data_IF_797335788584
#
_entry.id   IF_797335788584
#
_cell.length_a   1.000
_cell.length_b   1.000
_cell.length_c   1.000
_cell.angle_alpha   90.00
_cell.angle_beta   90.00
_cell.angle_gamma   90.00
#
_symmetry.space_group_name_H-M   'P 1'
#
loop_
_entity.id
_entity.type
_entity.pdbx_description
1 polymer ?
#
# COMPACT_ATOMS: atom_id res chain seq x y z
N UNK A 1 16.32 6.81 8.50
CA UNK A 1 16.79 7.74 7.30
C UNK A 1 16.82 9.59 7.89
N UNK A 2 16.16 9.88 8.89
CA UNK A 2 16.16 11.23 9.56
C UNK A 2 15.60 10.92 10.49
N UNK A 3 17.04 10.67 11.84
CA UNK A 3 16.71 10.79 13.28
C UNK A 3 16.23 11.87 13.74
N UNK A 4 17.15 13.02 12.81
CA UNK A 4 17.04 14.62 13.94
C UNK A 4 16.41 15.85 12.73
N UNK A 5 16.06 16.22 12.82
CA UNK A 5 15.97 17.72 11.72
C UNK A 5 16.83 17.69 10.70
N UNK A 6 18.12 17.80 11.11
CA UNK A 6 19.88 18.10 10.38
C UNK A 6 20.06 17.12 10.38
N UNK A 7 19.89 15.72 10.91
CA UNK A 7 20.68 14.46 10.71
C UNK A 7 20.20 13.75 9.87
N UNK A 8 20.92 12.77 9.05
CA UNK A 8 20.82 12.24 7.69
C UNK A 8 21.58 10.93 8.39
N UNK A 9 20.58 9.44 8.28
CA UNK A 9 21.85 8.33 7.92
C UNK A 9 20.94 7.23 7.00
N UNK A 10 21.71 7.72 5.82
CA UNK A 10 21.15 6.73 4.22
C UNK A 10 22.00 5.36 4.46
N UNK A 11 22.85 4.75 5.33
CA UNK A 11 23.04 3.28 4.82
C UNK A 11 22.79 2.32 5.38
N UNK A 12 21.35 2.27 5.82
CA UNK A 12 20.65 0.62 5.81
C UNK A 12 19.38 1.24 3.89
N UNK A 13 19.21 2.44 3.69
CA UNK A 13 18.56 2.40 2.46
C UNK A 13 19.43 2.66 1.15
N UNK A 14 20.92 2.93 1.63
CA UNK A 14 21.73 2.92 0.56
C UNK A 14 21.72 1.36 -0.14
N UNK A 15 21.84 0.09 1.02
CA UNK A 15 22.35 -0.79 1.27
C UNK A 15 21.24 -1.73 0.16
N UNK A 16 19.99 -1.21 1.05
CA UNK A 16 18.88 -1.86 0.16
C UNK A 16 18.44 -1.46 -1.47
N UNK A 17 18.46 -0.56 -1.46
CA UNK A 17 18.58 0.50 -3.05
C UNK A 17 19.74 -0.04 -4.08
N UNK A 18 20.95 -0.43 -3.47
CA UNK A 18 22.09 -1.10 -3.99
C UNK A 18 22.12 -2.30 -4.29
N UNK A 19 21.66 -3.49 -3.43
CA UNK A 19 20.97 -4.47 -3.62
C UNK A 19 19.83 -5.27 -4.58
N UNK A 20 18.82 -4.30 -4.37
CA UNK A 20 17.85 -4.20 -5.72
C UNK A 20 18.36 -4.01 -6.58
N UNK A 21 18.98 -3.09 -7.06
CA UNK A 21 19.57 -2.52 -8.03
C UNK A 21 20.33 -3.49 -8.96
N UNK A 22 21.47 -3.79 -7.77
CA UNK A 22 22.40 -5.24 -8.47
C UNK A 22 21.31 -6.31 -8.80
N UNK A 23 19.99 -7.06 -8.47
CA UNK A 23 18.76 -7.81 -8.85
C UNK A 23 18.54 -7.67 -9.86
N UNK A 24 18.43 -6.29 -10.38
CA UNK A 24 17.50 -5.64 -11.05
C UNK A 24 16.12 -5.94 -11.21
N UNK A 25 15.72 -4.98 -9.68
CA UNK A 25 14.33 -5.49 -8.98
C UNK A 25 14.05 -3.90 -8.81
N UNK A 26 13.13 -3.61 -9.31
CA UNK A 26 12.33 -2.06 -9.41
C UNK A 26 12.09 -1.75 -8.04
N UNK A 27 12.22 -0.58 -7.25
CA UNK A 27 11.38 -0.12 -6.19
C UNK A 27 10.40 0.69 -6.19
N UNK A 28 9.42 0.50 -5.74
CA UNK A 28 8.14 1.22 -4.84
C UNK A 28 8.71 1.69 -3.57
N UNK A 29 9.08 2.69 -3.31
CA UNK A 29 9.48 3.40 -2.11
C UNK A 29 8.55 3.98 -1.20
N UNK A 30 7.62 3.17 0.06
CA UNK A 30 6.33 3.80 0.39
C UNK A 30 7.21 4.60 1.42
N UNK A 31 6.75 6.03 1.30
CA UNK A 31 6.96 6.95 2.74
C UNK A 31 6.31 6.83 3.92
N UNK A 32 6.52 6.24 4.60
CA UNK A 32 5.91 6.50 5.88
C UNK A 32 5.99 6.55 7.19
N UNK A 33 5.38 7.04 8.28
CA UNK A 33 5.52 7.61 9.74
C UNK A 33 6.23 8.98 9.37
N UNK A 34 6.07 10.08 10.46
CA UNK A 34 7.20 11.42 10.84
C UNK A 34 7.57 10.56 11.77
N UNK A 35 9.28 10.92 11.94
CA UNK A 35 9.89 10.70 13.08
C UNK A 35 9.15 11.40 14.31
N UNK A 36 9.10 10.97 14.96
CA UNK A 36 8.80 12.06 16.73
C UNK A 36 9.06 13.31 16.72
N UNK A 37 10.19 13.52 16.28
CA UNK A 37 10.29 14.94 16.69
C UNK A 37 10.09 15.85 15.45
N UNK A 38 9.12 15.09 14.43
CA UNK A 38 8.09 16.00 13.18
C UNK A 38 6.78 16.24 13.79
N UNK A 39 6.29 15.03 14.64
CA UNK A 39 5.41 15.22 15.22
C UNK A 39 4.85 16.27 16.19
N UNK A 40 3.52 16.96 15.61
CA UNK A 40 3.04 18.29 16.22
C UNK A 40 1.66 18.08 17.38
N UNK A 41 1.49 18.34 18.48
CA UNK A 41 0.15 18.27 19.21
C UNK A 41 -0.74 19.03 18.14
N UNK A 42 -2.18 19.03 17.86
CA UNK A 42 -2.98 19.72 17.27
C UNK A 42 -3.60 20.63 17.68
N UNK A 43 -3.03 22.05 17.14
CA UNK A 43 -4.03 23.17 17.71
C UNK A 43 -5.37 23.93 17.43
N UNK A 44 -5.08 22.94 16.24
CA UNK A 44 -6.80 22.88 15.14
C UNK A 44 -6.84 22.00 14.57
N UNK A 45 -8.49 21.21 14.86
CA UNK A 45 -8.41 20.27 14.17
C UNK A 45 -8.47 19.75 12.65
N UNK A 46 -8.53 21.46 11.88
CA UNK A 46 -8.39 21.20 11.00
C UNK A 46 -6.40 20.99 10.14
N UNK A 47 -5.35 20.67 10.96
CA UNK A 47 -4.13 21.17 10.82
C UNK A 47 -4.30 19.15 10.83
N UNK A 48 -2.67 18.87 10.53
CA UNK A 48 -2.12 18.24 10.11
C UNK A 48 -1.01 17.42 11.22
N UNK A 49 -0.74 16.52 11.92
CA UNK A 49 -0.44 16.07 13.26
C UNK A 49 1.29 16.05 13.10
N UNK A 50 1.78 16.90 12.07
CA UNK A 50 3.46 16.84 11.73
C UNK A 50 3.62 17.68 10.77
N UNK A 51 4.77 18.41 10.65
CA UNK A 51 5.43 19.05 10.26
C UNK A 51 5.98 19.05 8.56
N UNK A 52 4.76 19.51 7.78
CA UNK A 52 4.63 19.54 6.33
C UNK A 52 6.38 19.96 5.72
N UNK A 53 6.75 21.13 6.40
CA UNK A 53 8.20 21.42 5.77
C UNK A 53 9.29 20.49 5.62
N UNK A 54 9.38 19.97 6.86
CA UNK A 54 10.13 18.65 7.17
C UNK A 54 9.81 17.61 6.09
N UNK A 55 8.36 16.86 5.94
CA UNK A 55 8.02 15.89 5.20
C UNK A 55 8.32 16.52 3.71
N UNK A 56 8.31 17.88 3.14
CA UNK A 56 8.72 17.80 1.90
C UNK A 56 10.64 17.81 1.67
N UNK A 57 10.77 18.54 2.57
CA UNK A 57 12.10 18.79 2.33
C UNK A 57 12.66 16.93 2.58
N UNK A 58 12.34 16.03 3.55
CA UNK A 58 12.26 14.62 2.78
C UNK A 58 12.35 13.68 1.90
N UNK A 59 11.21 13.81 1.42
CA UNK A 59 10.74 13.94 -0.18
C UNK A 59 11.44 14.22 -1.31
N UNK A 60 12.26 15.56 -1.15
CA UNK A 60 13.09 15.65 -2.29
C UNK A 60 14.12 15.63 -1.87
N UNK A 61 14.82 15.27 -0.56
CA UNK A 61 16.31 14.51 -0.15
C UNK A 61 16.21 13.20 -0.91
N UNK A 62 15.32 12.90 -0.70
CA UNK A 62 14.93 11.12 -0.88
C UNK A 62 14.95 11.11 -2.49
N UNK A 63 14.83 11.56 -3.30
CA UNK A 63 14.72 11.91 -4.71
C UNK A 63 15.76 12.10 -5.16
N UNK A 64 16.49 12.98 -4.98
CA UNK A 64 17.66 13.63 -5.11
C UNK A 64 18.96 12.63 -5.68
N UNK A 65 18.47 11.79 -3.91
CA UNK A 65 19.73 10.87 -3.52
C UNK A 65 19.27 9.77 -4.52
N UNK A 66 18.18 8.88 -4.90
CA UNK A 66 18.21 7.67 -5.31
C UNK A 66 16.93 8.27 -6.85
N UNK A 67 17.61 9.54 -7.26
CA UNK A 67 17.11 9.25 -8.79
C UNK A 67 17.55 8.41 -9.83
N UNK A 68 16.36 8.03 -10.71
CA UNK A 68 16.43 6.81 -11.68
C UNK A 68 16.80 5.31 -10.77
N UNK A 69 17.20 5.39 -9.52
CA UNK A 69 17.06 3.98 -8.73
C UNK A 69 15.83 3.58 -7.95
N UNK A 70 14.82 4.63 -7.36
CA UNK A 70 13.59 4.37 -7.39
C UNK A 70 12.67 4.97 -8.11
N UNK A 71 11.70 3.47 -8.57
CA UNK A 71 10.85 4.00 -9.59
C UNK A 71 9.57 4.57 -9.53
N UNK A 72 9.28 4.53 -8.05
CA UNK A 72 8.02 5.19 -7.45
C UNK A 72 8.15 5.22 -6.05
N UNK A 73 7.10 6.51 -5.85
CA UNK A 73 7.16 6.58 -4.23
C UNK A 73 5.36 6.26 -3.67
N UNK A 74 5.23 5.76 -2.72
CA UNK A 74 4.12 5.35 -2.55
C UNK A 74 4.20 6.50 -1.04
N UNK A 75 3.01 7.45 -1.34
CA UNK A 75 2.91 8.87 -0.42
C UNK A 75 1.72 8.15 0.87
N UNK A 76 2.47 7.98 2.03
CA UNK A 76 1.88 7.37 3.19
C UNK A 76 1.17 5.80 2.97
N UNK A 77 0.36 5.73 4.14
CA UNK A 77 -0.12 4.53 4.33
C UNK A 77 -1.32 4.44 5.05
N UNK A 78 -2.41 3.94 4.65
CA UNK A 78 -3.91 3.62 5.22
C UNK A 78 -4.29 5.52 5.88
N UNK A 79 -4.11 6.52 5.21
CA UNK A 79 -4.63 7.55 5.84
C UNK A 79 -6.07 7.72 6.19
N UNK A 80 -7.03 6.85 5.92
CA UNK A 80 -7.83 6.26 6.28
C UNK A 80 -8.53 5.73 7.79
N UNK A 81 -7.29 5.63 9.02
CA UNK A 81 -7.35 4.67 9.65
C UNK A 81 -6.61 5.88 10.82
N UNK A 82 -6.94 6.02 11.71
CA UNK A 82 -6.52 6.45 13.02
C UNK A 82 -5.38 6.22 13.58
N UNK A 83 -4.90 5.29 13.59
CA UNK A 83 -3.92 4.74 14.12
C UNK A 83 -2.32 5.16 12.94
N UNK A 84 -2.73 5.17 11.84
CA UNK A 84 -1.90 5.48 10.37
C UNK A 84 -2.01 7.03 10.22
N UNK A 85 -2.29 7.88 11.29
CA UNK A 85 -2.54 9.66 11.30
C UNK A 85 -2.12 10.24 12.42
N UNK A 86 -1.28 9.31 12.50
CA UNK A 86 -0.22 9.44 13.98
C UNK A 86 -1.41 9.82 15.06
N UNK A 87 -2.21 9.05 15.65
CA UNK A 87 -3.28 8.71 16.61
C UNK A 87 -4.67 10.08 16.40
N UNK A 88 -4.78 10.75 15.18
CA UNK A 88 -5.55 11.62 15.00
C UNK A 88 -6.91 11.13 14.19
N UNK A 89 -8.02 11.74 14.38
CA UNK A 89 -8.98 10.74 13.12
C UNK A 89 -8.83 11.27 11.34
N UNK A 90 -9.20 10.36 10.95
CA UNK A 90 -8.96 10.68 9.43
C UNK A 90 -9.03 11.50 8.81
N UNK A 91 -8.00 12.36 8.07
CA UNK A 91 -8.08 14.09 7.42
C UNK A 91 -8.14 13.79 5.79
N UNK A 92 -9.18 13.72 5.25
CA UNK A 92 -8.86 13.95 3.60
C UNK A 92 -8.20 14.80 3.09
N UNK A 93 -8.26 16.17 4.10
CA UNK A 93 -7.99 17.38 3.36
C UNK A 93 -6.38 17.73 3.42
N UNK A 94 -6.00 17.08 5.00
CA UNK A 94 -4.47 16.75 4.83
C UNK A 94 -3.97 16.30 3.98
N UNK A 95 -3.98 14.86 4.05
CA UNK A 95 -3.81 13.60 3.45
C UNK A 95 -3.58 14.48 1.60
N UNK A 96 -4.49 15.12 1.30
CA UNK A 96 -4.02 15.86 -0.30
C UNK A 96 -3.22 17.09 -0.31
N UNK A 97 -3.03 17.94 0.99
CA UNK A 97 -2.00 18.76 0.98
C UNK A 97 -1.01 18.49 1.20
N UNK A 98 -0.67 17.19 2.40
CA UNK A 98 0.55 16.30 2.14
C UNK A 98 1.24 15.63 0.81
N UNK A 99 -0.09 14.92 0.28
CA UNK A 99 0.33 14.29 -1.39
C UNK A 99 0.94 15.57 -2.34
N UNK A 100 0.03 16.54 -2.59
CA UNK A 100 0.52 17.67 -3.51
C UNK A 100 2.45 18.53 -2.56
N UNK A 101 2.41 18.16 -1.84
CA UNK A 101 3.66 19.09 -1.42
C UNK A 101 4.90 17.86 -1.32
N UNK A 102 4.38 16.61 -1.01
CA UNK A 102 5.45 15.26 -1.53
C UNK A 102 5.59 15.51 -2.88
N UNK A 103 4.65 15.60 -3.66
CA UNK A 103 4.77 15.24 -5.07
C UNK A 103 5.18 15.94 -5.77
N UNK A 104 5.34 17.77 -5.87
CA UNK A 104 6.03 18.97 -6.08
C UNK A 104 7.99 18.38 -5.98
N UNK A 105 8.28 18.37 -4.83
CA UNK A 105 9.82 17.73 -3.80
C UNK A 105 9.86 17.36 -4.86
N UNK A 106 8.94 15.87 -4.87
CA UNK A 106 9.62 14.78 -5.80
C UNK A 106 10.24 15.09 -7.24
N UNK A 107 9.13 15.42 -7.77
CA UNK A 107 9.22 15.96 -9.37
C UNK A 107 10.03 17.05 -9.66
N UNK A 108 10.31 17.57 -8.49
CA UNK A 108 11.52 18.98 -8.69
C UNK A 108 12.66 17.80 -8.88
N UNK A 109 12.68 16.95 -8.17
CA UNK A 109 14.21 16.56 -8.20
C UNK A 109 14.64 15.20 -9.38
N UNK A 110 13.43 14.33 -9.12
CA UNK A 110 13.25 13.68 -10.02
C UNK A 110 11.84 13.49 -11.23
N UNK A 111 11.62 13.96 -12.28
CA UNK A 111 10.43 14.02 -13.00
C UNK A 111 9.92 13.04 -13.46
N UNK A 112 10.89 12.18 -13.50
CA UNK A 112 10.87 10.75 -13.84
C UNK A 112 9.65 9.96 -13.14
N UNK A 113 9.98 10.18 -11.90
CA UNK A 113 9.51 9.56 -10.45
C UNK A 113 7.92 9.25 -10.66
N UNK A 114 7.26 8.60 -10.57
CA UNK A 114 5.91 8.31 -10.36
C UNK A 114 5.13 8.06 -8.71
N UNK A 115 4.35 8.73 -8.85
CA UNK A 115 3.82 9.28 -7.60
C UNK A 115 2.58 8.60 -7.13
N UNK A 116 2.39 7.30 -6.12
CA UNK A 116 1.52 6.47 -5.74
C UNK A 116 0.96 7.12 -4.71
N UNK A 117 -0.71 7.35 -4.31
CA UNK A 117 -1.05 7.65 -3.42
C UNK A 117 -1.03 6.37 -2.28
N UNK A 118 -1.77 7.39 -1.09
CA UNK A 118 -1.65 5.84 0.07
C UNK A 118 -2.32 4.24 -0.36
N UNK A 119 -1.72 3.58 0.10
CA UNK A 119 -2.97 1.79 -0.12
C UNK A 119 -3.99 2.66 1.26
N UNK A 120 -5.67 2.91 0.51
CA UNK A 120 -6.68 2.55 1.54
C UNK A 120 -6.85 1.35 1.37
N UNK A 121 -7.27 1.37 3.39
CA UNK A 121 -7.75 0.62 3.67
C UNK A 121 -9.15 0.05 3.78
N UNK A 122 -10.08 -1.27 3.05
CA UNK A 122 -11.25 -1.43 3.20
C UNK A 122 -11.67 -1.88 4.49
N UNK A 123 -13.04 -0.94 4.94
CA UNK A 123 -13.35 -1.16 6.01
C UNK A 123 -14.47 -0.67 5.94
N UNK A 124 -15.56 -1.19 6.70
CA UNK A 124 -17.13 -0.57 7.09
C UNK A 124 -17.08 0.20 8.36
N UNK A 125 -16.23 0.43 9.13
CA UNK A 125 -15.85 1.03 10.24
C UNK A 125 -16.46 2.88 9.73
N UNK A 126 -17.32 3.21 10.27
CA UNK A 126 -17.39 4.85 10.81
C UNK A 126 -17.63 5.82 11.62
N UNK A 127 -16.22 6.33 12.21
CA UNK A 127 -16.55 6.79 13.69
C UNK A 127 -15.22 7.09 13.74
N UNK A 128 -14.63 7.87 14.72
CA UNK A 128 -13.05 8.51 15.27
C UNK A 128 -12.26 7.89 14.73
N UNK A 129 -11.73 6.69 14.61
CA UNK A 129 -10.74 5.75 14.35
C UNK A 129 -10.48 4.93 12.85
N UNK A 130 -11.76 5.27 12.21
CA UNK A 130 -11.49 5.38 10.51
C UNK A 130 -12.95 5.85 9.69
N UNK A 131 -12.28 6.03 8.57
CA UNK A 131 -13.37 6.00 7.38
C UNK A 131 -13.48 4.76 6.36
N UNK A 132 -14.47 4.60 5.77
CA UNK A 132 -15.15 3.97 4.48
C UNK A 132 -13.72 4.65 3.66
N UNK A 133 -13.17 3.42 2.75
CA UNK A 133 -11.74 3.65 1.90
C UNK A 133 -12.62 4.63 0.69
N UNK A 134 -13.87 4.18 0.18
CA UNK A 134 -15.04 4.71 -0.48
C UNK A 134 -15.17 5.77 -0.33
N UNK A 135 -15.83 6.18 1.39
CA UNK A 135 -15.92 7.38 1.36
C UNK A 135 -14.95 8.32 1.57
N UNK A 136 -13.84 7.86 1.92
CA UNK A 136 -12.56 8.78 1.71
C UNK A 136 -11.41 8.99 0.74
N UNK A 137 -11.95 8.30 -0.48
CA UNK A 137 -11.57 8.58 -1.64
C UNK A 137 -12.22 9.53 -2.52
N UNK A 138 -13.87 9.28 -2.33
CA UNK A 138 -14.47 10.40 -2.88
C UNK A 138 -14.29 12.06 -1.98
N UNK A 139 -13.82 11.78 -0.87
CA UNK A 139 -13.31 13.38 -0.69
C UNK A 139 -12.06 13.80 -1.20
N UNK A 140 -11.29 12.78 -1.14
CA UNK A 140 -9.90 13.17 -1.99
C UNK A 140 -10.04 13.80 -3.03
N UNK A 141 -10.87 13.02 -4.25
CA UNK A 141 -11.06 13.65 -5.14
C UNK A 141 -11.93 14.90 -4.96
N UNK A 142 -12.97 14.84 -4.11
CA UNK A 142 -13.51 16.48 -3.98
C UNK A 142 -12.71 17.66 -3.47
N UNK A 143 -11.04 16.50 -3.09
CA UNK A 143 -10.49 17.90 -2.58
C UNK A 143 -9.10 18.28 -3.70
N UNK A 144 -9.01 17.54 -4.89
CA UNK A 144 -8.51 18.24 -6.20
C UNK A 144 -7.27 16.83 -6.14
N UNK A 145 -7.30 15.38 -5.24
CA UNK A 145 -6.52 14.63 -5.54
C UNK A 145 -5.80 14.21 -7.04
N UNK A 146 -6.86 14.58 -8.30
CA UNK A 146 -6.67 14.16 -9.32
C UNK A 146 -4.88 14.71 -10.14
N UNK A 147 -4.54 15.70 -9.08
CA UNK A 147 -3.62 16.80 -9.70
C UNK A 147 -2.35 15.95 -9.01
N UNK A 148 -2.24 15.34 -8.60
CA UNK A 148 -0.94 15.07 -7.71
C UNK A 148 -0.52 13.79 -7.64
N UNK A 149 -1.58 12.88 -8.29
CA UNK A 149 -0.62 11.34 -8.38
C UNK A 149 -0.67 11.05 -9.50
N UNK A 150 0.18 9.83 -9.81
CA UNK A 150 0.18 9.47 -11.36
C UNK A 150 -0.51 7.77 -11.12
N UNK A 151 -0.61 7.25 -9.79
CA UNK A 151 -0.90 6.11 -9.71
C UNK A 151 -1.69 5.95 -8.65
N UNK A 152 -3.30 5.27 -8.21
CA UNK A 152 -3.68 4.96 -7.00
C UNK A 152 -3.46 3.66 -6.38
N UNK A 153 -3.02 4.11 -5.08
CA UNK A 153 -2.94 3.18 -4.15
C UNK A 153 -3.59 2.30 -3.79
N UNK A 154 -4.38 1.15 -2.91
CA UNK A 154 -5.15 0.42 -2.45
C UNK A 154 -4.37 -0.51 -1.75
N UNK A 155 -5.14 -1.03 -1.04
CA UNK A 155 -5.14 -2.59 -0.12
C UNK A 155 -6.06 -3.58 -0.99
N UNK A 156 -5.73 -4.42 -0.88
CA UNK A 156 -6.84 -5.78 -0.95
C UNK A 156 -6.99 -7.05 -0.56
N UNK A 157 -6.76 -7.06 0.70
CA UNK A 157 -7.38 -8.12 1.79
C UNK A 157 -8.26 -8.89 1.11
N UNK A 158 -8.46 -10.28 1.00
CA UNK A 158 -9.02 -10.85 0.24
C UNK A 158 -10.15 -11.59 1.33
N UNK A 159 -10.05 -10.99 2.62
CA UNK A 159 -10.64 -11.90 3.66
C UNK A 159 -10.55 -13.25 4.25
N UNK A 160 -11.72 -14.02 3.87
CA UNK A 160 -11.94 -15.36 3.64
C UNK A 160 -12.83 -15.86 2.58
N UNK A 161 -12.75 -14.79 1.39
CA UNK A 161 -13.58 -15.39 0.57
C UNK A 161 -12.27 -15.74 -0.65
N UNK A 162 -13.06 -16.82 -2.05
CA UNK A 162 -11.69 -16.52 -2.76
C UNK A 162 -11.54 -15.45 -3.82
N UNK A 163 -10.42 -14.89 -4.27
CA UNK A 163 -10.45 -13.68 -4.81
C UNK A 163 -11.25 -13.54 -6.35
N UNK A 164 -12.02 -14.21 -7.03
CA UNK A 164 -13.34 -14.35 -8.01
C UNK A 164 -14.14 -13.88 -6.90
N UNK A 165 -15.07 -13.93 -6.02
CA UNK A 165 -15.98 -13.45 -5.36
C UNK A 165 -16.82 -12.55 -5.65
N UNK A 166 -17.77 -12.53 -5.99
CA UNK A 166 -18.70 -11.25 -6.72
C UNK A 166 -19.04 -10.49 -5.67
N UNK A 167 -19.65 -9.69 -5.64
CA UNK A 167 -20.32 -8.99 -4.50
C UNK A 167 -21.65 -10.33 -4.23
N UNK A 168 -22.26 -10.52 -4.88
CA UNK A 168 -23.63 -11.45 -4.80
C UNK A 168 -22.88 -12.32 -3.64
N UNK A 169 -22.26 -13.20 -4.02
CA UNK A 169 -21.94 -14.13 -3.51
C UNK A 169 -21.28 -13.83 -2.13
N UNK A 170 -20.44 -12.66 -2.45
CA UNK A 170 -19.92 -12.36 -0.85
C UNK A 170 -21.48 -12.07 0.18
N UNK A 171 -22.06 -11.05 -0.28
CA UNK A 171 -23.08 -10.80 0.51
C UNK A 171 -24.13 -11.97 0.82
N UNK A 172 -24.35 -12.95 -0.16
CA UNK A 172 -24.96 -14.34 0.19
C UNK A 172 -24.11 -15.40 1.00
N UNK A 173 -23.03 -15.03 1.51
CA UNK A 173 -22.13 -15.42 2.33
C UNK A 173 -21.85 -14.34 3.52
N UNK A 174 -23.05 -13.33 3.85
CA UNK A 174 -22.59 -12.77 4.98
C UNK A 174 -21.62 -11.80 5.25
N UNK A 175 -20.76 -11.25 4.33
CA UNK A 175 -19.55 -10.18 4.30
C UNK A 175 -20.32 -9.08 3.36
N UNK A 176 -19.50 -7.84 3.86
CA UNK A 176 -19.95 -6.41 3.27
C UNK A 176 -19.40 -6.39 2.29
N UNK A 177 -19.94 -5.54 1.26
CA UNK A 177 -19.35 -4.90 -0.03
C UNK A 177 -17.69 -4.87 0.26
N UNK A 178 -17.24 -4.31 1.26
CA UNK A 178 -15.59 -4.12 1.23
C UNK A 178 -14.64 -5.02 1.88
N UNK A 179 -15.53 -6.57 1.99
CA UNK A 179 -14.84 -7.38 2.58
C UNK A 179 -14.76 -8.71 1.44
N UNK A 180 -14.00 -8.12 0.22
CA UNK A 180 -13.54 -8.89 -0.49
C UNK A 180 -12.77 -8.52 -1.40
N UNK A 181 -11.78 -9.32 -2.41
CA UNK A 181 -10.54 -9.52 -3.19
C UNK A 181 -10.87 -8.08 -3.93
N UNK A 182 -11.95 -8.01 -4.83
CA UNK A 182 -12.68 -7.64 -6.05
C UNK A 182 -13.29 -6.06 -5.43
N UNK A 183 -13.02 -5.96 -4.57
CA UNK A 183 -13.62 -4.31 -3.49
C UNK A 183 -12.98 -3.17 -4.50
N UNK A 184 -11.31 -3.42 -5.04
CA UNK A 184 -10.47 -2.66 -6.24
C UNK A 184 -11.24 -2.56 -7.05
N UNK A 185 -12.33 -3.14 -7.70
CA UNK A 185 -13.41 -2.88 -8.82
C UNK A 185 -14.11 -1.41 -8.59
N UNK A 186 -14.44 -1.25 -7.07
CA UNK A 186 -15.25 -0.24 -6.83
C UNK A 186 -14.42 0.53 -6.49
N UNK A 187 -13.17 0.94 -5.78
CA UNK A 187 -11.96 2.20 -6.12
C UNK A 187 -12.17 2.38 -7.53
N UNK A 188 -11.94 1.35 -8.43
CA UNK A 188 -11.63 2.00 -9.68
C UNK A 188 -12.81 2.67 -10.50
N UNK A 189 -14.28 2.62 -9.90
CA UNK A 189 -15.20 3.45 -10.69
C UNK A 189 -15.35 4.71 -10.13
N UNK A 190 -14.88 4.66 -9.10
CA UNK A 190 -14.69 5.91 -8.40
C UNK A 190 -13.50 7.06 -9.18
N UNK A 191 -12.36 6.30 -9.30
CA UNK A 191 -11.58 6.96 -10.56
C UNK A 191 -11.98 7.64 -11.86
N UNK A 192 -12.81 6.28 -12.43
CA UNK A 192 -13.47 6.68 -13.77
C UNK A 192 -14.76 7.72 -13.78
N UNK A 193 -14.93 7.57 -12.73
CA UNK A 193 -16.12 8.58 -12.72
C UNK A 193 -15.78 10.47 -12.28
N UNK A 194 -13.96 10.14 -11.71
CA UNK A 194 -13.66 11.24 -11.76
C UNK A 194 -12.54 11.96 -12.76
N UNK A 195 -12.57 11.01 -13.99
CA UNK A 195 -12.10 11.29 -15.56
C UNK A 195 -10.68 10.85 -15.25
N UNK A 196 -10.35 9.97 -13.85
CA UNK A 196 -8.87 9.43 -13.90
C UNK A 196 -8.88 7.77 -14.33
N UNK A 197 -9.43 7.38 -15.43
CA UNK A 197 -9.94 5.95 -16.36
C UNK A 197 -8.46 5.83 -17.02
N UNK A 198 -7.91 6.85 -17.64
CA UNK A 198 -6.19 6.78 -18.07
C UNK A 198 -4.97 6.37 -16.65
N UNK A 199 -5.68 6.32 -15.76
CA UNK A 199 -4.80 6.55 -14.30
C UNK A 199 -4.66 4.63 -13.93
N UNK A 200 -3.47 4.46 -13.87
CA UNK A 200 -3.40 2.98 -13.24
C UNK A 200 -3.80 2.78 -11.69
N UNK A 201 -3.50 1.61 -11.04
CA UNK A 201 -4.13 1.31 -9.62
C UNK A 201 -3.05 0.44 -9.63
N UNK A 202 -2.16 0.43 -8.35
CA UNK A 202 -0.90 -0.54 -7.18
C UNK A 202 -1.90 -1.08 -6.55
N UNK A 203 -2.19 -2.47 -6.29
CA UNK A 203 -2.42 -3.01 -4.91
C UNK A 203 -1.08 -2.82 -4.22
N UNK A 204 -1.00 -2.22 -3.40
CA UNK A 204 0.13 -2.14 -2.16
C UNK A 204 -0.06 -3.24 -1.42
N UNK A 205 -1.33 -3.78 -0.72
CA UNK A 205 -1.15 -4.67 -0.18
C UNK A 205 -2.59 -5.87 -0.50
N UNK A 206 -1.96 -6.94 -0.40
CA UNK A 206 -2.83 -7.98 -0.99
C UNK A 206 -2.08 -9.65 0.20
N UNK A 207 -3.62 -10.03 0.87
CA UNK A 207 -3.00 -10.74 1.37
C UNK A 207 -4.23 -11.90 1.71
N UNK A 208 -4.17 -12.95 2.33
CA UNK A 208 -5.40 -13.72 3.54
C UNK A 208 -4.38 -13.97 4.69
N UNK A 209 -4.63 -13.75 5.45
CA UNK A 209 -4.34 -14.49 6.97
C UNK A 209 -4.64 -15.86 7.37
N UNK A 210 -3.73 -16.35 8.14
CA UNK A 210 -4.18 -17.71 8.35
C UNK A 210 -3.89 -17.44 10.20
N UNK A 211 -4.55 -16.74 10.56
CA UNK A 211 -4.80 -15.97 11.74
C UNK A 211 -6.39 -16.72 12.17
N UNK A 212 -6.28 -18.14 13.33
CA UNK A 212 -7.39 -18.38 13.92
C UNK A 212 -7.52 -18.12 15.49
N UNK A 213 -6.35 -17.91 15.75
CA UNK A 213 -6.22 -17.99 17.33
C UNK A 213 -7.09 -17.24 17.93
N UNK A 214 -7.97 -17.81 19.11
CA UNK A 214 -8.85 -17.11 19.61
C UNK A 214 -8.48 -15.47 20.22
N UNK A 215 -9.44 -14.93 20.11
CA UNK A 215 -9.48 -13.20 20.42
C UNK A 215 -8.62 -12.53 19.54
N UNK A 216 -7.90 -13.14 18.42
CA UNK A 216 -7.55 -12.60 17.20
C UNK A 216 -8.46 -11.71 16.45
N UNK A 217 -8.14 -10.35 16.23
CA UNK A 217 -9.10 -9.71 15.34
C UNK A 217 -9.53 -10.43 13.89
N UNK A 218 -8.46 -10.75 13.43
CA UNK A 218 -8.75 -11.51 12.17
C UNK A 218 -9.20 -13.14 12.03
N UNK A 219 -9.44 -13.72 13.73
CA UNK A 219 -9.93 -14.97 13.53
C UNK A 219 -10.81 -15.22 12.64
N UNK A 220 -11.98 -14.27 12.54
CA UNK A 220 -13.36 -14.29 11.56
C UNK A 220 -13.01 -14.31 10.21
N UNK A 221 -11.81 -14.41 9.45
CA UNK A 221 -11.84 -14.62 7.96
C UNK A 221 -10.50 -15.20 7.81
N UNK A 222 -9.64 -16.01 8.77
CA UNK A 222 -8.47 -17.36 8.86
C UNK A 222 -8.71 -17.84 8.16
N UNK A 223 -8.09 -18.00 6.91
CA UNK A 223 -7.93 -19.22 5.93
C UNK A 223 -6.91 -20.35 6.02
N UNK A 224 -6.79 -21.65 6.00
CA UNK A 224 -5.54 -22.67 6.02
C UNK A 224 -4.77 -22.11 5.11
N UNK A 225 -3.10 -22.58 5.91
CA UNK A 225 -1.98 -22.31 4.79
C UNK A 225 -2.40 -22.96 3.62
N UNK A 226 -3.28 -24.04 3.04
CA UNK A 226 -3.42 -24.36 1.68
C UNK A 226 -4.64 -23.57 1.06
N UNK A 227 -4.99 -22.72 1.69
CA UNK A 227 -6.00 -21.81 1.01
C UNK A 227 -5.74 -20.73 0.91
N UNK A 228 -4.75 -20.19 1.45
CA UNK A 228 -3.91 -19.10 1.36
C UNK A 228 -3.08 -19.48 -0.03
N UNK A 229 -2.42 -20.54 0.11
CA UNK A 229 -1.75 -20.37 -1.00
C UNK A 229 -2.27 -20.52 -2.37
N UNK A 230 -3.26 -21.16 -2.27
CA UNK A 230 -4.12 -21.32 -3.79
C UNK A 230 -5.10 -19.97 -4.10
N UNK A 231 -5.37 -19.23 -3.13
CA UNK A 231 -6.01 -17.94 -2.92
C UNK A 231 -5.20 -17.15 -4.15
N UNK A 232 -3.84 -16.71 -2.99
CA UNK A 232 -3.00 -16.35 -3.79
C UNK A 232 -2.80 -15.95 -5.08
N UNK A 233 -2.29 -17.19 -5.33
CA UNK A 233 -2.02 -17.51 -6.89
C UNK A 233 -2.98 -17.13 -8.03
N UNK A 234 -5.04 -17.55 -7.46
CA UNK A 234 -5.45 -17.15 -8.18
C UNK A 234 -6.10 -15.76 -8.19
N UNK A 235 -6.00 -14.85 -7.35
CA UNK A 235 -5.67 -13.73 -7.17
C UNK A 235 -4.94 -12.98 -8.50
N UNK A 236 -3.69 -13.27 -8.62
CA UNK A 236 -2.58 -12.82 -9.69
C UNK A 236 -2.91 -13.73 -10.97
N UNK A 237 -3.50 -14.28 -11.27
CA UNK A 237 -4.28 -15.07 -12.38
C UNK A 237 -5.42 -14.37 -12.78
N UNK A 238 -6.60 -13.71 -11.56
CA UNK A 238 -7.82 -12.80 -11.98
C UNK A 238 -7.73 -11.51 -12.50
N UNK A 239 -6.07 -10.96 -11.50
CA UNK A 239 -5.55 -9.75 -11.68
C UNK A 239 -5.24 -9.54 -13.23
N UNK A 240 -4.46 -10.69 -13.71
CA UNK A 240 -4.14 -10.67 -14.69
C UNK A 240 -4.99 -10.29 -15.81
N UNK A 241 -6.05 -11.48 -15.62
CA UNK A 241 -7.02 -11.62 -16.80
C UNK A 241 -7.99 -10.38 -17.10
N UNK A 242 -8.52 -10.27 -15.91
CA UNK A 242 -9.29 -8.81 -15.65
C UNK A 242 -8.94 -7.63 -15.39
N UNK A 243 -7.83 -6.72 -14.81
CA UNK A 243 -7.79 -5.94 -14.59
C UNK A 243 -6.27 -5.65 -14.84
N UNK A 244 -5.74 -5.84 -16.27
CA UNK A 244 -4.89 -5.37 -17.37
C UNK A 244 -6.01 -4.68 -18.03
N UNK A 245 -5.08 -3.14 -18.55
CA UNK A 245 -3.65 -2.67 -18.13
C UNK A 245 -4.47 -1.87 -16.87
N UNK A 246 -5.40 -1.91 -16.03
CA UNK A 246 -5.30 -0.60 -15.24
C UNK A 246 -5.05 -0.98 -13.85
N UNK A 247 -4.71 -2.11 -13.16
CA UNK A 247 -3.64 -2.59 -12.18
C UNK A 247 -2.52 -3.01 -13.07
N UNK A 248 -1.47 -2.21 -12.19
CA UNK A 248 0.05 -2.07 -12.77
C UNK A 248 0.58 -3.33 -12.09
N UNK A 249 0.66 -2.83 -10.69
CA UNK A 249 1.45 -3.85 -10.00
C UNK A 249 0.36 -4.27 -8.53
N UNK A 250 0.60 -5.64 -8.07
CA UNK A 250 0.31 -6.37 -7.22
C UNK A 250 1.40 -6.61 -6.29
N UNK A 251 1.34 -6.32 -4.99
CA UNK A 251 2.16 -6.59 -3.92
C UNK A 251 1.43 -7.18 -3.01
N UNK A 252 2.12 -9.23 -2.75
CA UNK A 252 1.33 -10.07 -1.75
C UNK A 252 2.03 -9.20 -0.27
N UNK A 253 1.55 -9.48 0.32
CA UNK A 253 2.00 -9.34 1.97
C UNK A 253 2.18 -10.45 2.82
N UNK A 254 3.34 -10.94 3.35
CA UNK A 254 4.63 -10.91 3.52
C UNK A 254 5.43 -11.33 2.84
N UNK A 255 7.05 -11.13 3.29
CA UNK A 255 7.91 -11.47 3.26
C UNK A 255 8.17 -11.81 4.86
N UNK A 256 8.35 -12.56 6.00
CA UNK A 256 8.61 -12.14 7.30
C UNK A 256 9.97 -11.69 7.66
N UNK A 257 9.66 -10.87 8.74
CA UNK A 257 11.18 -10.15 9.47
C UNK A 257 11.32 -11.12 10.24
N UNK A 258 12.78 -11.43 10.83
CA UNK A 258 13.30 -12.36 11.87
C UNK A 258 12.67 -12.40 12.82
N UNK A 259 12.48 -11.30 13.15
CA UNK A 259 12.13 -10.81 14.75
C UNK A 259 10.67 -11.04 14.69
N UNK A 260 9.75 -11.60 13.65
CA UNK A 260 8.23 -11.52 13.90
C UNK A 260 8.04 -13.06 14.77
N UNK A 261 7.19 -13.02 15.64
CA UNK A 261 6.96 -14.42 16.31
C UNK A 261 5.44 -14.40 16.26
N UNK A 262 4.94 -15.38 16.34
CA UNK A 262 2.73 -15.40 16.46
C UNK A 262 2.18 -14.28 17.30
N UNK A 263 2.88 -13.69 18.02
CA UNK A 263 2.44 -12.60 18.64
C UNK A 263 2.30 -11.42 17.64
N UNK A 264 3.12 -11.08 16.52
CA UNK A 264 2.55 -10.08 15.37
C UNK A 264 1.68 -10.26 14.52
N UNK A 265 1.17 -9.90 14.28
CA UNK A 265 -0.30 -9.89 13.31
C UNK A 265 0.07 -10.52 12.16
N UNK A 266 1.18 -10.24 11.76
CA UNK A 266 2.27 -10.14 10.37
C UNK A 266 2.73 -11.50 9.87
N UNK A 267 3.07 -11.88 11.23
CA UNK A 267 3.42 -13.45 10.86
C UNK A 267 2.34 -14.49 10.47
N UNK A 268 1.12 -14.20 10.60
CA UNK A 268 -0.04 -15.02 9.93
C UNK A 268 -0.57 -14.36 8.91
N UNK A 269 -0.27 -13.09 8.37
CA UNK A 269 -0.03 -12.92 6.93
C UNK A 269 0.97 -13.56 5.66
N UNK A 270 2.16 -13.17 6.66
CA UNK A 270 3.47 -13.79 5.59
C UNK A 270 3.32 -15.34 4.89
N UNK A 271 3.47 -14.81 4.17
CA UNK A 271 4.18 -16.03 3.06
C UNK A 271 5.56 -16.82 3.26
N UNK A 272 6.30 -16.49 4.02
CA UNK A 272 7.90 -16.86 4.99
C UNK A 272 7.42 -17.21 6.55
N UNK A 273 8.17 -17.80 7.12
CA UNK A 273 8.26 -18.22 8.04
C UNK A 273 9.49 -16.93 9.25
N UNK A 274 9.56 -16.62 9.84
CA UNK A 274 11.09 -15.89 10.14
C UNK A 274 12.11 -17.04 10.61
N UNK A 275 13.35 -16.27 10.15
CA UNK A 275 14.34 -17.35 9.97
C UNK A 275 15.38 -16.39 10.93
N UNK A 276 16.16 -17.42 11.89
CA UNK A 276 17.21 -16.29 12.73
C UNK A 276 18.48 -16.56 11.57
N UNK A 277 19.28 -15.65 11.34
CA UNK A 277 20.36 -15.79 10.93
C UNK A 277 21.48 -16.64 11.45
N UNK A 278 22.22 -17.40 10.14
CA UNK A 278 22.58 -17.33 9.00
C UNK A 278 20.88 -18.12 8.24
N UNK A 279 20.25 -17.25 7.16
CA UNK A 279 18.90 -17.57 6.51
C UNK A 279 18.62 -18.93 5.76
N UNK A 280 18.03 -19.85 6.27
CA UNK A 280 16.46 -20.31 5.08
C UNK A 280 15.15 -19.57 5.73
N UNK A 281 15.12 -18.52 4.94
CA UNK A 281 13.27 -18.44 5.27
C UNK A 281 12.74 -19.03 4.95
N UNK A 282 11.99 -20.04 6.12
CA UNK A 282 11.56 -21.26 6.06
C UNK A 282 10.31 -20.77 5.25
N UNK A 283 10.14 -21.63 3.99
CA UNK A 283 8.86 -20.74 3.12
C UNK A 283 7.37 -21.54 3.31
N UNK A 284 6.64 -21.07 3.44
CA UNK A 284 5.00 -21.53 3.79
C UNK A 284 4.66 -22.13 2.61
N UNK A 285 3.69 -22.85 2.20
CA UNK A 285 2.69 -23.55 1.10
C UNK A 285 2.81 -22.18 0.30
N UNK A 286 2.35 -21.08 0.31
CA UNK A 286 1.65 -19.87 -0.04
C UNK A 286 3.23 -19.40 -0.81
N UNK A 287 4.83 -19.20 -0.23
CA UNK A 287 5.65 -19.22 -0.98
C UNK A 287 5.96 -19.91 -2.25
N UNK A 288 6.17 -21.00 -1.77
CA UNK A 288 6.48 -21.94 -2.82
C UNK A 288 5.67 -22.54 -3.80
N UNK A 289 4.09 -21.95 -3.71
CA UNK A 289 2.32 -21.47 -4.74
C UNK A 289 3.16 -20.72 -5.80
N UNK A 290 3.35 -19.33 -5.27
CA UNK A 290 3.90 -18.12 -5.62
C UNK A 290 5.04 -18.32 -6.62
N UNK A 291 6.11 -18.35 -6.42
CA UNK A 291 7.92 -18.91 -6.86
C UNK A 291 7.38 -19.83 -8.14
N UNK A 292 6.31 -21.26 -7.55
CA UNK A 292 6.08 -21.93 -9.34
C UNK A 292 5.27 -21.33 -9.74
N UNK A 293 4.54 -20.12 -9.85
CA UNK A 293 2.95 -20.25 -10.93
C UNK A 293 3.72 -19.97 -12.01
N UNK A 294 3.05 -19.31 -12.54
CA UNK A 294 3.27 -18.86 -13.86
C UNK A 294 3.46 -17.17 -13.68
N UNK A 295 4.36 -16.85 -14.32
CA UNK A 295 5.20 -15.77 -14.08
C UNK A 295 4.24 -14.15 -15.30
N UNK A 296 3.11 -13.62 -14.83
CA UNK A 296 1.98 -13.09 -16.17
C UNK A 296 2.75 -11.39 -15.67
N UNK A 297 3.89 -11.18 -15.97
CA UNK A 297 4.58 -9.75 -16.31
C UNK A 297 4.50 -8.79 -17.65
N UNK A 298 3.55 -7.62 -17.80
CA UNK A 298 4.24 -6.90 -18.89
C UNK A 298 5.08 -5.86 -18.21
N UNK A 299 6.22 -5.24 -18.64
CA UNK A 299 7.23 -4.72 -18.75
C UNK A 299 7.24 -3.69 -19.58
N UNK A 300 6.95 -1.63 -18.70
CA UNK A 300 6.88 -1.66 -17.24
C UNK A 300 5.29 -2.41 -16.71
N UNK A 301 5.94 -1.80 -15.33
CA UNK A 301 4.72 -2.44 -14.29
C UNK A 301 3.60 -1.28 -14.38
N UNK A 302 4.08 0.36 -14.24
CA UNK A 302 3.81 1.56 -15.01
C UNK A 302 3.50 1.54 -16.09
N UNK A 303 2.70 2.26 -16.72
CA UNK A 303 2.74 2.85 -18.06
C UNK A 303 3.22 4.74 -17.70
N UNK A 304 3.92 5.59 -18.07
CA UNK A 304 4.14 6.47 -17.89
C UNK A 304 2.40 7.15 -18.70
N UNK A 305 1.98 7.63 -17.77
CA UNK A 305 0.97 8.66 -18.00
C UNK A 305 1.31 9.30 -19.36
N UNK A 306 0.23 9.92 -19.69
CA UNK A 306 0.11 10.59 -21.08
C UNK A 306 0.35 12.32 -21.01
N UNK A 307 0.63 12.33 -21.47
CA UNK A 307 1.86 13.88 -21.27
C UNK A 307 1.15 15.19 -20.39
N UNK A 308 1.61 15.18 -19.11
CA UNK A 308 1.23 16.23 -18.82
C UNK A 308 0.99 17.46 -18.72
N UNK A 309 -0.26 17.72 -19.19
CA UNK A 309 -0.73 18.87 -19.31
C UNK A 309 -0.44 20.57 -18.13
#
# INVERSE_FOLDING_TARGET
MQPGPDVWDWSRADAVVEELAYRQVEVLARIYSPPEWAIRPLEDPADVPFELDALETYCGALATRYRGRIMAYQIWNEPNLTREWAGQPPHPEGYVTLLERCSRAIRAADPEAIIVTAGLSPTGTRDHTALPDVEYLWELYRRGLGAHFDVLGVHAPGFALPPEASLEEALALGYAEWARYRHVETLRAIMVANGDAAKQIAITEMGWTTDTRPGSIYAWFGVSEDTQAAYLERAYRYAAEHWRPWVGLVSVIYIAKSTWTEDNEEWWWSITLPAPEPIYATTRPAYVALANMEKISDNPAFCPSAPRS
#
